data_IF_944542517349
#
_entry.id   IF_944542517349
#
_cell.length_a   1.000
_cell.length_b   1.000
_cell.length_c   1.000
_cell.angle_alpha   90.00
_cell.angle_beta   90.00
_cell.angle_gamma   90.00
#
_symmetry.space_group_name_H-M   'P 1'
#
loop_
_entity.id
_entity.type
_entity.pdbx_description
1 polymer ?
#
# COMPACT_ATOMS: atom_id res chain seq x y z
N UNK A 1 -53.28 -3.81 -64.31
CA UNK A 1 -52.07 -4.58 -64.03
C UNK A 1 -52.02 -4.89 -61.80
N UNK A 2 -52.26 -5.79 -61.63
CA UNK A 2 -52.37 -5.87 -60.20
C UNK A 2 -51.19 -5.66 -59.16
N UNK A 3 -50.99 -4.90 -57.98
CA UNK A 3 -49.95 -4.44 -56.87
C UNK A 3 -49.93 -5.48 -56.69
N UNK A 4 -48.51 -6.07 -56.40
CA UNK A 4 -48.24 -7.42 -55.84
C UNK A 4 -47.66 -6.54 -54.50
N UNK A 5 -47.93 -6.74 -53.25
CA UNK A 5 -47.56 -6.19 -52.00
C UNK A 5 -46.14 -7.27 -51.27
N UNK A 6 -45.24 -6.96 -50.86
CA UNK A 6 -44.07 -8.10 -50.51
C UNK A 6 -44.83 -8.33 -49.27
N UNK A 7 -44.88 -8.95 -49.00
CA UNK A 7 -44.97 -10.05 -47.92
C UNK A 7 -43.82 -9.43 -46.96
N UNK A 8 -43.76 -9.01 -45.61
CA UNK A 8 -42.95 -8.64 -44.53
C UNK A 8 -42.59 -9.67 -43.85
N UNK A 9 -41.45 -10.41 -43.74
CA UNK A 9 -41.38 -11.41 -42.92
C UNK A 9 -41.31 -10.50 -41.96
N UNK A 10 -42.20 -11.19 -41.15
CA UNK A 10 -42.37 -10.87 -38.91
C UNK A 10 -41.46 -11.98 -38.76
N UNK A 11 -40.28 -11.51 -38.38
CA UNK A 11 -39.34 -12.18 -37.95
C UNK A 11 -39.57 -12.93 -36.37
N UNK A 12 -40.10 -13.82 -36.45
CA UNK A 12 -40.44 -14.60 -34.96
C UNK A 12 -39.01 -13.86 -34.10
N UNK A 13 -39.21 -13.16 -33.19
CA UNK A 13 -38.03 -12.55 -31.96
C UNK A 13 -38.43 -13.47 -30.43
N UNK A 14 -38.71 -14.41 -31.05
CA UNK A 14 -39.30 -15.47 -29.93
C UNK A 14 -37.95 -16.46 -29.61
N UNK A 15 -38.22 -15.92 -28.04
CA UNK A 15 -36.23 -17.21 -27.54
C UNK A 15 -35.00 -16.16 -27.38
N UNK A 16 -34.86 -14.88 -28.10
CA UNK A 16 -33.64 -14.52 -28.12
C UNK A 16 -33.83 -13.33 -26.78
N UNK A 17 -34.60 -12.91 -26.25
CA UNK A 17 -34.73 -12.09 -25.42
C UNK A 17 -34.25 -12.94 -23.62
N UNK A 18 -34.60 -13.97 -23.43
CA UNK A 18 -34.07 -14.63 -22.23
C UNK A 18 -32.75 -14.61 -22.20
N UNK A 19 -31.66 -15.29 -23.41
CA UNK A 19 -30.64 -15.14 -23.30
C UNK A 19 -29.85 -13.83 -23.26
N UNK A 20 -30.08 -13.22 -23.92
CA UNK A 20 -29.98 -11.05 -24.04
C UNK A 20 -30.08 -10.98 -22.14
N UNK A 21 -31.29 -11.28 -21.74
CA UNK A 21 -31.32 -10.69 -20.52
C UNK A 21 -29.71 -11.50 -19.69
N UNK A 22 -29.39 -12.74 -19.70
CA UNK A 22 -28.57 -13.35 -18.81
C UNK A 22 -27.34 -13.20 -19.27
N UNK A 23 -27.05 -12.72 -20.32
CA UNK A 23 -25.82 -12.26 -20.92
C UNK A 23 -25.49 -10.57 -20.51
N UNK A 24 -26.66 -9.80 -19.81
CA UNK A 24 -26.62 -8.64 -19.72
C UNK A 24 -26.33 -8.88 -18.36
N UNK A 25 -26.71 -9.55 -17.70
CA UNK A 25 -26.71 -9.75 -16.44
C UNK A 25 -25.27 -10.17 -15.82
N UNK A 26 -24.81 -11.17 -16.92
CA UNK A 26 -23.40 -11.78 -16.42
C UNK A 26 -22.46 -10.90 -16.64
N UNK A 27 -22.65 -9.89 -17.61
CA UNK A 27 -21.56 -8.66 -18.10
C UNK A 27 -21.66 -7.62 -16.74
N UNK A 28 -22.60 -7.33 -16.34
CA UNK A 28 -22.73 -6.50 -15.15
C UNK A 28 -22.50 -7.04 -13.82
N UNK A 29 -22.62 -8.13 -13.56
CA UNK A 29 -22.24 -9.29 -12.37
C UNK A 29 -20.48 -9.27 -12.71
N UNK A 30 -20.01 -9.47 -13.53
CA UNK A 30 -18.22 -9.50 -13.84
C UNK A 30 -17.92 -7.83 -13.79
N UNK A 31 -18.28 -7.32 -13.93
CA UNK A 31 -17.82 -6.03 -14.04
C UNK A 31 -18.00 -5.18 -13.19
N UNK A 32 -18.82 -5.38 -11.86
CA UNK A 32 -19.23 -5.37 -10.70
C UNK A 32 -17.61 -5.79 -10.18
N UNK A 33 -17.17 -7.12 -10.29
CA UNK A 33 -16.57 -7.63 -9.28
C UNK A 33 -15.62 -7.37 -9.86
N UNK A 34 -14.73 -7.21 -11.07
CA UNK A 34 -13.85 -6.43 -11.65
C UNK A 34 -13.33 -4.74 -10.87
N UNK A 35 -14.69 -4.07 -10.54
CA UNK A 35 -14.37 -3.07 -9.90
C UNK A 35 -14.24 -2.76 -8.12
N UNK A 36 -15.05 -3.70 -7.64
CA UNK A 36 -14.26 -4.36 -6.20
C UNK A 36 -13.13 -4.56 -6.22
N UNK A 37 -12.58 -5.74 -6.77
CA UNK A 37 -11.31 -6.06 -6.75
C UNK A 37 -10.26 -4.69 -7.16
N UNK A 38 -10.66 -4.16 -8.22
CA UNK A 38 -9.64 -2.52 -8.45
C UNK A 38 -10.10 -1.63 -7.10
N UNK A 39 -10.75 -1.60 -6.43
CA UNK A 39 -10.76 -0.97 -5.39
C UNK A 39 -9.94 -1.29 -4.08
N UNK A 40 -9.70 -2.68 -3.53
CA UNK A 40 -9.31 -3.22 -2.99
C UNK A 40 -7.67 -3.21 -3.24
N UNK A 41 -7.50 -3.43 -4.25
CA UNK A 41 -6.38 -2.87 -4.91
C UNK A 41 -5.55 -1.97 -4.21
N UNK A 42 -6.42 -0.57 -4.42
CA UNK A 42 -6.40 0.77 -4.39
C UNK A 42 -5.81 1.13 -2.76
N UNK A 43 -6.65 0.10 -2.49
CA UNK A 43 -7.17 0.70 -0.82
C UNK A 43 -5.95 0.15 -0.25
N UNK A 44 -5.46 -0.97 -0.26
CA UNK A 44 -4.12 -1.33 -0.13
C UNK A 44 -3.01 -0.68 -0.46
N UNK A 45 -2.69 0.11 -1.55
CA UNK A 45 -1.74 0.42 -2.46
C UNK A 45 -1.74 1.82 -1.06
N UNK A 46 -3.04 2.85 -1.00
CA UNK A 46 -3.54 3.68 -0.23
C UNK A 46 -3.11 3.75 1.50
N UNK A 47 -3.19 2.13 1.93
CA UNK A 47 -2.65 2.27 2.94
C UNK A 47 -1.18 2.01 3.32
N UNK A 48 -0.45 1.24 2.35
CA UNK A 48 1.55 0.95 2.35
C UNK A 48 2.03 2.40 2.20
N UNK A 49 1.16 3.36 1.56
CA UNK A 49 1.54 4.72 0.91
C UNK A 49 1.67 5.93 2.31
N UNK A 50 0.46 5.51 3.05
CA UNK A 50 0.28 6.18 4.38
C UNK A 50 1.26 5.87 5.35
N UNK A 51 1.14 4.81 5.48
CA UNK A 51 2.79 4.02 6.24
C UNK A 51 3.63 4.72 6.20
N UNK A 52 4.08 4.60 5.20
CA UNK A 52 5.73 5.67 4.27
C UNK A 52 5.63 7.05 4.99
N UNK A 53 4.28 7.57 4.37
CA UNK A 53 4.68 8.98 5.46
C UNK A 53 4.86 9.28 6.30
N UNK A 54 3.67 8.28 7.22
CA UNK A 54 4.07 8.52 8.62
C UNK A 54 5.53 7.94 9.26
N UNK A 55 5.58 6.95 8.87
CA UNK A 55 7.87 6.76 8.98
C UNK A 55 8.23 8.04 8.75
N UNK A 56 8.17 8.22 7.20
CA UNK A 56 9.36 9.91 7.43
C UNK A 56 8.95 11.05 8.20
N UNK A 57 7.36 10.99 8.61
CA UNK A 57 7.37 12.00 9.34
C UNK A 57 7.62 12.10 11.04
N UNK A 58 8.07 11.01 11.33
CA UNK A 58 8.56 9.97 12.56
C UNK A 58 10.15 9.92 12.29
N UNK A 59 10.30 10.09 11.34
CA UNK A 59 11.66 10.18 10.94
C UNK A 59 12.34 11.70 11.33
N UNK A 60 12.01 12.39 10.96
CA UNK A 60 12.29 13.83 10.61
C UNK A 60 12.16 14.63 11.99
N UNK A 61 11.07 13.86 12.60
CA UNK A 61 10.89 14.67 14.26
C UNK A 61 12.10 13.96 14.90
N UNK A 62 12.65 12.70 14.68
CA UNK A 62 13.57 11.91 15.21
C UNK A 62 14.78 12.69 15.15
N UNK A 63 14.88 12.62 13.57
CA UNK A 63 16.11 14.12 13.47
C UNK A 63 16.33 15.32 13.85
N UNK A 64 14.66 16.18 14.24
CA UNK A 64 14.84 16.78 15.18
C UNK A 64 15.19 17.30 16.75
N UNK A 65 14.76 15.69 17.37
CA UNK A 65 15.16 15.35 18.85
C UNK A 65 16.58 15.55 19.10
N UNK A 66 17.13 14.85 17.94
CA UNK A 66 18.56 14.04 18.13
C UNK A 66 19.26 15.04 17.78
N UNK A 67 19.07 16.43 17.29
CA UNK A 67 19.91 17.83 17.09
C UNK A 67 19.53 18.86 17.79
N UNK A 68 18.41 18.33 18.86
CA UNK A 68 18.34 19.24 19.16
C UNK A 68 19.58 19.62 21.17
N UNK A 69 19.77 20.91 21.21
CA UNK A 69 20.66 21.44 22.51
C UNK A 69 20.48 20.26 23.65
N UNK A 70 19.36 19.27 23.83
CA UNK A 70 19.14 19.50 25.40
C UNK A 70 18.46 17.79 25.04
N UNK A 71 19.34 17.59 23.53
CA UNK A 71 18.43 16.10 22.99
C UNK A 71 18.61 14.85 24.59
N UNK A 72 17.21 14.83 24.89
CA UNK A 72 17.55 13.76 26.02
C UNK A 72 16.79 12.26 25.93
N UNK A 73 17.22 11.31 26.18
CA UNK A 73 17.13 9.76 26.02
C UNK A 73 14.97 9.67 26.12
N UNK A 74 14.77 10.74 26.43
CA UNK A 74 13.33 10.80 27.29
C UNK A 74 12.61 11.07 25.90
N UNK A 75 13.59 12.13 25.10
CA UNK A 75 12.56 12.39 23.79
C UNK A 75 12.56 11.77 22.73
N UNK A 76 13.48 10.75 22.57
CA UNK A 76 13.83 9.87 21.41
C UNK A 76 13.07 8.09 21.80
N UNK A 77 12.82 8.33 22.89
CA UNK A 77 11.72 7.20 23.99
C UNK A 77 10.43 7.59 23.79
N UNK A 78 10.09 8.68 23.75
CA UNK A 78 8.55 9.12 23.13
C UNK A 78 8.15 9.02 21.71
N UNK A 79 9.38 9.27 21.20
CA UNK A 79 9.23 9.02 19.53
C UNK A 79 9.16 7.39 19.34
N UNK A 80 10.09 6.79 19.87
CA UNK A 80 9.37 4.95 19.81
C UNK A 80 8.10 4.29 20.30
N UNK A 81 7.60 5.24 21.15
CA UNK A 81 6.44 4.64 22.03
C UNK A 81 5.61 5.60 20.43
N UNK A 82 5.85 6.31 19.78
CA UNK A 82 5.08 7.24 18.90
C UNK A 82 5.39 6.35 17.73
N UNK A 83 6.13 5.47 17.15
CA UNK A 83 5.90 4.89 16.06
C UNK A 83 5.76 3.94 16.39
N UNK A 84 5.64 3.08 17.30
CA UNK A 84 5.11 1.02 17.91
C UNK A 84 3.41 1.72 17.84
N UNK A 85 2.45 3.02 18.24
CA UNK A 85 1.76 2.96 18.01
C UNK A 85 0.98 3.30 16.43
N UNK A 86 1.64 4.01 15.54
CA UNK A 86 0.73 4.43 14.19
C UNK A 86 1.68 3.41 13.26
N UNK A 87 2.95 2.42 13.47
CA UNK A 87 3.15 1.68 12.43
C UNK A 87 2.73 0.46 13.40
N UNK A 88 2.68 -0.52 12.68
CA UNK A 88 2.61 -2.45 12.96
C UNK A 88 3.93 -2.22 13.46
N UNK A 89 4.20 -2.36 14.38
CA UNK A 89 5.03 -3.12 15.36
C UNK A 89 6.48 -2.25 14.84
N UNK A 90 6.46 -1.04 15.41
CA UNK A 90 6.67 -0.04 14.71
C UNK A 90 7.87 0.46 16.04
N UNK A 91 9.39 0.56 15.08
CA UNK A 91 10.13 1.36 16.19
C UNK A 91 11.18 2.13 15.47
N UNK A 92 11.78 3.53 16.40
CA UNK A 92 12.08 4.23 15.68
C UNK A 92 13.98 4.31 16.86
N UNK A 93 14.99 4.82 15.84
CA UNK A 93 16.24 4.46 16.46
C UNK A 93 16.87 5.23 16.02
N UNK A 94 18.03 6.02 16.09
CA UNK A 94 19.33 7.03 15.80
C UNK A 94 20.33 5.75 15.89
N UNK A 95 21.58 5.83 14.67
CA UNK A 95 22.32 5.12 14.82
C UNK A 95 23.31 6.25 14.10
N UNK A 96 24.68 6.15 14.40
CA UNK A 96 25.50 7.15 13.51
C UNK A 96 26.93 7.26 15.31
N UNK A 97 28.23 7.32 14.29
CA UNK A 97 29.31 8.23 15.24
C UNK A 97 29.26 9.68 14.70
N UNK A 98 30.34 10.31 15.54
CA UNK A 98 30.27 11.84 15.53
C UNK A 98 30.79 12.53 13.60
N UNK A 99 29.58 12.82 13.53
CA UNK A 99 29.96 13.86 12.65
C UNK A 99 28.60 13.21 11.48
N UNK A 100 28.01 11.70 11.11
CA UNK A 100 26.93 11.50 10.78
C UNK A 100 25.88 10.58 11.27
N UNK A 101 24.77 10.93 11.88
CA UNK A 101 24.03 10.14 11.82
C UNK A 101 22.62 9.78 11.18
N UNK A 102 22.15 8.72 11.62
CA UNK A 102 21.06 8.21 10.51
C UNK A 102 19.90 7.54 11.97
N UNK A 103 18.59 8.36 11.45
CA UNK A 103 17.77 7.99 12.27
C UNK A 103 16.99 7.23 11.05
N UNK A 104 16.11 5.74 11.67
CA UNK A 104 15.70 4.83 11.02
C UNK A 104 14.44 4.69 11.76
N UNK A 105 12.75 4.54 10.82
CA UNK A 105 11.99 3.89 11.13
C UNK A 105 11.43 2.61 10.85
N UNK A 106 11.27 1.80 11.57
CA UNK A 106 10.89 0.64 10.70
C UNK A 106 9.75 -0.05 11.41
N UNK A 107 8.81 -0.87 10.59
CA UNK A 107 7.33 -1.29 10.59
C UNK A 107 7.29 -2.55 9.67
N UNK A 108 6.32 -3.56 10.53
CA UNK A 108 6.17 -4.72 9.62
C UNK A 108 5.20 -4.32 8.09
N UNK A 109 5.72 -4.39 7.25
CA UNK A 109 4.75 -4.57 5.92
C UNK A 109 4.32 -5.05 5.99
N UNK A 110 2.70 -5.17 5.49
CA UNK A 110 1.45 -5.20 5.20
C UNK A 110 1.52 -6.09 3.69
N UNK A 111 2.08 -7.16 3.75
CA UNK A 111 1.95 -8.31 2.78
C UNK A 111 0.92 -8.74 2.68
N UNK A 112 0.49 -8.80 1.42
CA UNK A 112 -1.12 -9.20 0.97
C UNK A 112 -0.75 -10.48 -0.13
N UNK A 113 0.22 -10.39 -0.64
CA UNK A 113 0.78 -11.96 -0.83
C UNK A 113 2.13 -12.22 -1.61
N UNK A 114 2.75 -13.14 -0.81
CA UNK A 114 4.21 -13.37 -1.33
C UNK A 114 4.77 -13.21 -2.81
N UNK A 115 5.10 -12.66 -3.34
CA UNK A 115 6.05 -12.29 -4.48
C UNK A 115 7.06 -14.10 -4.52
N UNK A 116 6.68 -14.62 -5.70
CA UNK A 116 8.00 -15.73 -5.84
C UNK A 116 9.25 -15.20 -5.82
N UNK A 117 9.75 -13.86 -5.68
CA UNK A 117 11.03 -13.43 -5.27
C UNK A 117 10.95 -13.28 -3.24
N UNK A 118 9.81 -13.18 -2.99
CA UNK A 118 10.16 -13.39 -1.59
C UNK A 118 9.98 -14.31 -0.29
N UNK A 119 10.37 -15.70 -1.40
CA UNK A 119 10.61 -16.65 -0.79
C UNK A 119 11.88 -16.77 -0.09
N UNK A 120 13.24 -15.94 -0.44
CA UNK A 120 14.22 -15.90 0.89
C UNK A 120 13.61 -14.30 1.51
N UNK A 121 13.04 -14.11 2.49
CA UNK A 121 13.11 -12.36 3.00
C UNK A 121 14.63 -12.08 3.40
N UNK A 122 14.97 -11.55 2.24
CA UNK A 122 16.37 -11.11 2.51
C UNK A 122 16.38 -9.74 3.51
N UNK A 123 17.07 -9.58 4.24
CA UNK A 123 17.29 -8.36 4.78
C UNK A 123 17.61 -6.71 4.17
N UNK A 124 16.78 -6.23 3.72
CA UNK A 124 17.18 -5.00 2.94
C UNK A 124 17.79 -3.59 3.65
N UNK A 125 18.48 -3.18 2.77
CA UNK A 125 19.45 -2.09 3.78
C UNK A 125 18.40 -0.76 3.68
N UNK A 126 18.87 -0.47 4.86
CA UNK A 126 18.01 0.70 5.86
C UNK A 126 18.77 1.62 6.62
N UNK A 127 19.63 2.65 5.93
CA UNK A 127 20.38 3.72 6.73
C UNK A 127 21.88 3.12 6.90
N UNK A 128 22.48 2.07 6.11
CA UNK A 128 23.57 0.95 6.44
C UNK A 128 23.57 0.00 7.33
N UNK A 129 22.75 -0.37 7.81
CA UNK A 129 22.02 -1.36 8.76
C UNK A 129 21.28 -2.08 7.89
N UNK A 130 21.19 -3.60 8.12
CA UNK A 130 19.97 -4.08 8.08
C UNK A 130 18.42 -4.14 8.55
N UNK A 131 17.32 -3.74 7.77
CA UNK A 131 16.25 -3.69 8.65
C UNK A 131 15.61 -5.11 8.57
N UNK A 132 15.17 -5.97 9.48
CA UNK A 132 14.54 -6.89 9.89
C UNK A 132 14.18 -7.94 8.54
N UNK A 133 13.94 -9.20 8.51
CA UNK A 133 12.87 -9.80 7.18
C UNK A 133 11.50 -9.48 7.30
N UNK A 134 10.76 -8.90 6.71
CA UNK A 134 9.65 -8.69 6.75
C UNK A 134 9.04 -7.37 7.14
N UNK A 135 10.12 -6.35 7.17
CA UNK A 135 9.84 -5.36 7.33
C UNK A 135 10.35 -3.91 6.47
N UNK A 136 9.69 -2.72 6.94
CA UNK A 136 9.33 -2.03 5.40
C UNK A 136 10.71 -0.47 6.33
N UNK A 137 11.17 -0.35 5.72
CA UNK A 137 11.79 1.16 6.40
C UNK A 137 12.29 2.28 5.62
N UNK A 138 12.07 3.48 6.14
CA UNK A 138 12.46 4.83 6.01
C UNK A 138 13.70 5.26 7.06
N UNK A 139 14.90 5.79 6.58
CA UNK A 139 16.45 6.06 6.90
C UNK A 139 16.48 7.74 6.14
N UNK A 140 16.70 8.69 7.48
CA UNK A 140 17.45 9.99 7.27
C UNK A 140 18.58 10.13 7.89
N UNK A 141 19.66 10.24 6.51
CA UNK A 141 20.46 10.36 7.30
C UNK A 141 21.05 11.86 7.54
N UNK A 142 21.76 12.59 8.67
CA UNK A 142 22.26 14.25 9.21
C UNK A 142 23.44 14.74 9.80
N UNK A 143 23.87 15.33 9.89
CA UNK A 143 25.11 16.26 10.58
C UNK A 143 24.68 16.09 12.30
N UNK A 144 25.16 15.82 12.81
CA UNK A 144 25.09 16.00 14.52
C UNK A 144 25.98 16.62 14.63
#
# INVERSE_FOLDING_TARGET
MPRVWPHRFRARRGGSSLIEVMLAVAVMAASALGLIAGQLWTAREARAMSMREHAAWIADSVVEAACAPASSDSALNAWRTRAATLLPQGDASVTGTAGVAVARVTWTALRNMPRADDMMDKPKPCGGVNAPAGSSCVALAFVK
#
